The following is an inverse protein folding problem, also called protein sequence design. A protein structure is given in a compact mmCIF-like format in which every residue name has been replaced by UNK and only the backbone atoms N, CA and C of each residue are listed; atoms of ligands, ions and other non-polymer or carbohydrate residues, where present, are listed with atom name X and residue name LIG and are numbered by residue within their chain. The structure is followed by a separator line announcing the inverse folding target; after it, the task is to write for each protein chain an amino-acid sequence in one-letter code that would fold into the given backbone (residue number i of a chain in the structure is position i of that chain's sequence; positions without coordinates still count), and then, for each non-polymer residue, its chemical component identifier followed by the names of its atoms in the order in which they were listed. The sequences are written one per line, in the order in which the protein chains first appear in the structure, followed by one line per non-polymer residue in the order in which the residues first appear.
data_IF_322850540305
#
_entry.id   IF_322850540305
#
_cell.length_a   1.000
_cell.length_b   1.000
_cell.length_c   1.000
_cell.angle_alpha   90.00
_cell.angle_beta   90.00
_cell.angle_gamma   90.00
#
_symmetry.space_group_name_H-M   'P 1'
#
loop_
_entity.id
_entity.type
_entity.pdbx_description
1 polymer ?
#
# COMPACT_ATOMS: atom_id res chain seq x y z
N UNK A 1 31.17 -8.42 -3.88
CA UNK A 1 30.57 -8.40 -4.67
C UNK A 1 29.69 -7.88 -4.57
N UNK A 2 28.77 -6.87 -4.60
CA UNK A 2 27.47 -6.62 -3.79
C UNK A 2 26.43 -7.17 -3.15
N UNK A 3 25.94 -6.79 -2.02
CA UNK A 3 25.31 -7.24 -0.98
C UNK A 3 24.14 -5.94 -1.93
N UNK A 4 23.41 -6.24 -2.25
CA UNK A 4 22.20 -5.85 -2.68
C UNK A 4 20.79 -5.72 -1.53
N UNK A 5 20.92 -4.66 -0.96
CA UNK A 5 20.24 -4.76 0.39
C UNK A 5 19.03 -4.57 -0.30
N UNK A 6 17.88 -5.49 -0.68
CA UNK A 6 16.62 -5.93 -1.17
C UNK A 6 15.80 -5.43 -0.38
N UNK A 7 15.18 -4.27 -0.07
CA UNK A 7 14.16 -3.48 0.95
C UNK A 7 13.61 -4.68 1.10
N UNK A 8 13.27 -5.10 2.46
CA UNK A 8 12.12 -6.60 2.69
C UNK A 8 10.76 -5.83 2.23
N UNK A 9 10.39 -5.62 1.12
CA UNK A 9 8.59 -4.77 0.91
C UNK A 9 8.01 -6.28 1.40
N UNK A 10 7.77 -7.04 1.61
CA UNK A 10 7.33 -7.93 2.19
C UNK A 10 6.93 -7.37 3.75
N UNK A 11 8.47 -7.52 4.59
CA UNK A 11 7.69 -7.58 5.89
C UNK A 11 7.36 -5.44 5.77
N UNK A 12 7.33 -4.88 5.05
CA UNK A 12 6.94 -3.64 5.40
C UNK A 12 5.24 -3.21 4.91
N UNK A 13 5.22 -4.47 4.55
CA UNK A 13 3.87 -4.26 3.85
C UNK A 13 3.18 -4.73 5.04
N UNK A 14 3.53 -6.25 5.58
CA UNK A 14 3.10 -6.83 6.62
C UNK A 14 3.03 -5.65 7.85
N UNK A 15 3.79 -5.24 8.52
CA UNK A 15 3.72 -4.15 9.62
C UNK A 15 2.73 -3.43 9.04
N UNK A 16 2.47 -2.82 7.51
CA UNK A 16 1.46 -1.75 7.40
C UNK A 16 0.25 -2.37 7.62
N UNK A 17 -0.05 -3.46 6.92
CA UNK A 17 -1.53 -3.90 7.45
C UNK A 17 -1.49 -3.92 9.30
N UNK A 18 -0.73 -4.65 9.71
CA UNK A 18 -1.12 -4.95 11.10
C UNK A 18 -1.15 -3.45 11.75
N UNK A 19 -0.89 -2.37 11.66
CA UNK A 19 -0.64 -0.98 12.38
C UNK A 19 -2.15 -0.14 11.70
N UNK A 20 -2.45 -0.78 10.77
CA UNK A 20 -4.19 -0.40 10.12
C UNK A 20 -3.65 1.09 9.39
N UNK A 21 -2.85 0.76 8.60
CA UNK A 21 -2.31 2.04 7.42
C UNK A 21 -3.09 1.76 6.06
N UNK A 22 -3.76 2.68 5.49
CA UNK A 22 -4.32 3.21 4.22
C UNK A 22 -3.45 3.42 3.06
N UNK A 23 -2.30 3.97 3.10
CA UNK A 23 -1.03 4.14 2.26
C UNK A 23 0.23 4.15 3.03
N UNK A 24 1.32 3.08 2.16
CA UNK A 24 2.26 3.57 2.74
C UNK A 24 3.19 3.82 1.65
N UNK A 25 4.62 4.66 1.06
CA UNK A 25 5.36 4.96 0.20
C UNK A 25 6.93 5.44 0.72
N UNK A 26 7.35 5.05 -0.06
CA UNK A 26 8.95 5.06 -0.63
C UNK A 26 8.40 6.72 -0.57
N UNK A 27 9.49 7.95 0.34
CA UNK A 27 9.90 9.57 -1.07
C UNK A 27 11.79 9.11 -1.14
N UNK A 28 11.97 9.95 -1.65
CA UNK A 28 13.57 11.10 -1.27
C UNK A 28 14.33 9.96 -1.93
N UNK A 29 15.84 9.81 -1.41
CA UNK A 29 17.01 9.15 -2.02
C UNK A 29 16.66 7.82 -2.80
N UNK A 30 15.98 6.95 -2.34
CA UNK A 30 15.60 6.01 -2.48
C UNK A 30 14.64 5.71 -3.68
N UNK A 31 13.58 6.53 -3.40
CA UNK A 31 12.51 6.62 -4.93
C UNK A 31 13.33 6.98 -6.43
N UNK A 32 14.46 7.79 -5.72
CA UNK A 32 15.14 8.40 -7.25
C UNK A 32 16.57 7.80 -7.35
N UNK A 33 16.94 6.52 -6.71
CA UNK A 33 17.88 5.66 -7.43
C UNK A 33 19.80 6.23 -7.38
N UNK A 34 19.51 7.02 -5.78
CA UNK A 34 20.78 7.91 -5.86
C UNK A 34 21.35 7.82 -4.14
N UNK A 35 20.55 6.42 -3.38
CA UNK A 35 20.81 6.48 -2.74
C UNK A 35 22.48 5.76 -2.32
N UNK A 36 22.79 6.54 -1.47
CA UNK A 36 23.92 6.39 -0.92
C UNK A 36 23.88 5.06 0.42
N UNK A 37 25.37 4.32 0.71
CA UNK A 37 24.89 3.43 1.95
C UNK A 37 24.93 4.27 3.04
N UNK A 38 24.05 4.12 3.77
CA UNK A 38 23.75 4.31 5.07
C UNK A 38 22.62 5.49 5.24
N UNK A 39 22.10 5.75 4.05
CA UNK A 39 20.60 6.99 4.20
C UNK A 39 19.60 6.30 4.68
N UNK A 40 19.33 7.42 5.28
CA UNK A 40 17.83 7.21 6.14
C UNK A 40 16.97 6.74 5.39
N UNK A 41 16.11 6.05 5.85
CA UNK A 41 14.85 6.03 4.74
C UNK A 41 13.44 6.73 4.84
N UNK A 42 12.86 7.30 4.09
CA UNK A 42 12.00 8.12 4.36
C UNK A 42 10.62 7.39 3.69
N UNK A 43 9.99 7.31 4.74
CA UNK A 43 8.37 6.84 4.48
C UNK A 43 7.12 7.40 4.95
N UNK A 44 6.43 8.04 3.76
CA UNK A 44 5.15 8.43 3.74
C UNK A 44 4.21 7.26 4.50
N UNK A 45 3.39 7.65 5.19
CA UNK A 45 2.18 6.63 5.80
C UNK A 45 1.32 7.51 5.96
N UNK A 46 0.14 7.19 5.70
CA UNK A 46 -1.18 7.99 6.03
C UNK A 46 -2.09 6.22 6.73
N UNK A 47 -2.49 6.89 7.74
CA UNK A 47 -3.26 5.74 8.72
C UNK A 47 -4.92 5.88 7.84
N UNK A 48 -5.55 4.40 8.01
CA UNK A 48 -6.85 4.47 7.77
C UNK A 48 -8.15 5.15 8.94
N UNK A 49 -7.64 5.34 9.80
CA UNK A 49 -8.50 5.53 11.08
C UNK A 49 -7.42 6.40 12.28
N UNK A 50 -8.07 7.26 13.18
CA UNK A 50 -7.50 8.57 13.40
C UNK A 50 -6.17 7.46 15.20
N UNK A 51 -5.14 7.73 14.83
CA UNK A 51 -4.33 6.76 15.34
C UNK A 51 -3.63 7.87 16.45
N UNK A 52 -3.15 7.07 17.62
CA UNK A 52 -2.28 8.09 18.81
C UNK A 52 -0.92 8.04 18.41
N UNK A 53 -0.23 9.16 19.18
CA UNK A 53 1.37 9.22 19.43
C UNK A 53 2.27 7.63 19.26
N UNK A 54 1.63 7.11 20.74
CA UNK A 54 1.89 5.88 20.89
C UNK A 54 2.11 4.57 19.65
N UNK A 55 1.27 4.65 18.77
CA UNK A 55 1.45 3.65 17.49
C UNK A 55 1.71 4.17 16.40
N UNK A 56 2.08 5.43 16.29
CA UNK A 56 3.44 6.07 15.29
C UNK A 56 4.44 5.80 15.68
N UNK A 57 4.92 5.85 16.72
CA UNK A 57 5.84 5.23 17.55
C UNK A 57 6.42 3.62 17.43
N UNK A 58 5.51 3.24 17.33
CA UNK A 58 5.19 1.65 17.67
C UNK A 58 5.94 0.98 16.27
N UNK A 59 5.30 1.92 15.29
CA UNK A 59 4.81 1.57 13.57
C UNK A 59 6.19 1.92 13.61
N UNK A 60 7.06 3.10 13.60
CA UNK A 60 8.50 3.49 13.56
C UNK A 60 9.40 2.40 13.97
N UNK A 61 9.51 2.48 14.87
CA UNK A 61 10.18 1.16 15.78
C UNK A 61 10.28 -0.20 14.82
N UNK A 62 9.17 -0.72 14.53
CA UNK A 62 9.07 -1.75 14.08
C UNK A 62 9.18 -1.66 12.18
N UNK A 63 9.36 -0.77 11.97
CA UNK A 63 9.98 -0.26 10.33
C UNK A 63 11.64 -0.13 10.67
N UNK A 64 11.90 0.17 11.31
CA UNK A 64 13.46 0.70 11.34
C UNK A 64 14.05 -0.93 11.95
N UNK A 65 13.51 -1.48 13.12
CA UNK A 65 13.58 -2.98 13.46
C UNK A 65 13.57 -3.99 12.14
N UNK A 66 12.61 -4.26 11.39
CA UNK A 66 12.44 -4.61 10.12
C UNK A 66 13.29 -4.15 8.74
N UNK A 67 14.15 -2.69 8.62
CA UNK A 67 14.55 -2.31 7.79
C UNK A 67 16.31 -2.49 8.30
N UNK A 68 16.52 -2.97 9.31
CA UNK A 68 17.90 -2.82 10.29
C UNK A 68 18.55 -1.41 9.95
N UNK A 69 17.97 -0.04 9.38
CA UNK A 69 17.97 1.49 9.34
C UNK A 69 17.35 1.88 10.21
N UNK A 70 17.70 3.60 9.80
CA UNK A 70 16.72 4.35 10.32
C UNK A 70 15.64 4.92 9.49
N UNK A 71 14.78 4.81 9.85
CA UNK A 71 13.27 5.84 9.60
C UNK A 71 12.60 7.07 9.53
N UNK A 72 12.83 7.64 8.86
CA UNK A 72 11.71 8.81 8.87
C UNK A 72 10.32 8.68 8.99
N UNK A 73 9.73 8.41 9.20
CA UNK A 73 8.12 8.39 9.02
C UNK A 73 7.54 9.84 8.97
N UNK A 74 6.93 9.86 7.81
CA UNK A 74 6.24 11.39 7.83
C UNK A 74 4.67 10.93 7.77
N UNK A 75 3.88 11.56 8.63
CA UNK A 75 2.56 10.84 8.16
C UNK A 75 2.03 12.06 7.46
N UNK A 76 0.50 11.71 7.12
CA UNK A 76 -0.22 12.58 6.49
C UNK A 76 -0.69 13.73 7.14
N UNK A 77 -0.97 13.35 8.13
CA UNK A 77 -1.29 14.57 9.35
C UNK A 77 -0.25 15.59 9.35
N UNK A 78 0.93 15.64 9.67
CA UNK A 78 1.86 16.30 9.41
C UNK A 78 2.44 17.70 8.25
N UNK A 79 2.36 16.19 6.93
CA UNK A 79 2.37 17.09 5.95
C UNK A 79 1.25 18.13 5.31
N UNK A 80 0.21 17.69 6.15
CA UNK A 80 -0.97 18.99 5.66
C UNK A 80 -0.58 19.93 6.02
N UNK A 81 -0.02 20.09 7.14
CA UNK A 81 0.34 21.62 7.88
C UNK A 81 1.42 22.49 6.66
N UNK A 82 1.91 21.83 5.68
CA UNK A 82 2.74 22.52 4.65
C UNK A 82 2.47 21.94 3.25
N UNK A 83 1.97 23.25 2.22
CA UNK A 83 1.56 22.60 1.34
C UNK A 83 3.19 22.59 0.12
N UNK A 84 3.84 22.64 0.46
CA UNK A 84 4.94 22.63 -0.12
C UNK A 84 5.66 21.65 0.27
N UNK A 85 5.59 20.68 1.00
CA UNK A 85 5.92 19.60 1.70
C UNK A 85 5.31 18.53 0.65
N UNK A 86 4.05 19.07 0.37
CA UNK A 86 2.87 17.88 0.00
C UNK A 86 3.19 17.85 -2.11
N UNK A 87 3.61 18.69 -2.22
CA UNK A 87 3.83 19.00 -3.63
C UNK A 87 5.18 18.38 -3.78
N UNK A 88 6.68 18.45 -3.32
CA UNK A 88 7.83 18.15 -3.22
C UNK A 88 7.30 15.88 -3.03
N UNK A 89 6.79 15.75 -1.95
CA UNK A 89 6.40 14.48 -1.86
C UNK A 89 5.96 13.55 -3.09
N UNK A 90 5.07 14.40 -3.19
CA UNK A 90 3.98 13.55 -4.16
C UNK A 90 4.76 13.23 -6.06
N UNK A 91 5.45 14.25 -6.34
CA UNK A 91 6.68 13.91 -7.63
C UNK A 91 7.35 13.08 -7.53
N UNK A 92 7.71 12.44 -5.97
CA UNK A 92 8.99 11.51 -6.11
C UNK A 92 8.54 9.96 -5.36
N UNK A 93 7.20 10.10 -5.35
CA UNK A 93 6.66 8.80 -4.28
C UNK A 93 6.65 7.75 -4.94
N UNK A 94 7.00 6.36 -4.29
CA UNK A 94 7.18 5.06 -4.66
C UNK A 94 6.08 4.30 -3.87
N UNK A 95 4.70 4.51 -3.90
CA UNK A 95 3.96 3.66 -3.54
C UNK A 95 4.23 1.77 -3.19
N UNK A 96 4.37 1.50 -1.83
CA UNK A 96 4.88 0.18 -1.72
C UNK A 96 3.34 -0.61 -1.34
N UNK A 97 2.33 -0.07 -0.33
CA UNK A 97 1.31 -0.58 0.23
C UNK A 97 0.36 0.39 0.36
N UNK A 98 -1.44 -0.04 -0.32
CA UNK A 98 -2.54 0.94 -0.23
C UNK A 98 -3.15 0.02 0.56
N UNK A 99 -3.97 0.46 1.29
CA UNK A 99 -5.23 -0.13 1.61
C UNK A 99 -6.33 -0.39 0.72
N UNK A 100 -6.74 -1.69 0.97
CA UNK A 100 -7.67 -2.38 0.14
C UNK A 100 -9.06 -1.82 -0.48
N UNK A 101 -9.69 -0.43 -0.13
CA UNK A 101 -10.56 0.03 -0.09
C UNK A 101 -10.97 0.36 -1.99
N UNK A 102 -10.17 0.81 -2.41
CA UNK A 102 -9.95 0.80 -3.72
C UNK A 102 -10.51 0.07 -4.28
N UNK A 103 -9.96 -1.40 -4.15
CA UNK A 103 -10.60 -2.36 -5.57
C UNK A 103 -12.23 -2.36 -5.44
N UNK A 104 -12.67 -2.22 -4.08
CA UNK A 104 -14.11 -1.94 -3.82
C UNK A 104 -15.05 -0.67 -4.38
N UNK A 105 -13.90 0.33 -4.19
CA UNK A 105 -14.50 1.74 -5.07
C UNK A 105 -14.43 1.22 -6.76
N UNK A 106 -13.94 0.70 -7.13
CA UNK A 106 -13.66 0.31 -8.65
C UNK A 106 -14.30 -0.62 -9.03
N UNK A 107 -14.63 -1.67 -8.62
CA UNK A 107 -15.86 -2.35 -8.61
C UNK A 107 -17.32 -1.91 -8.84
N UNK A 108 -17.39 -1.34 -7.72
CA UNK A 108 -18.65 -0.63 -7.78
C UNK A 108 -18.76 0.68 -8.95
N UNK A 109 -17.72 1.08 -9.72
CA UNK A 109 -17.75 2.06 -10.89
C UNK A 109 -17.84 1.02 -12.38
N UNK A 110 -17.53 -0.44 -12.20
CA UNK A 110 -17.70 -1.32 -13.37
C UNK A 110 -16.96 -1.03 -14.04
N UNK A 111 -15.49 -0.94 -14.22
CA UNK A 111 -14.43 -0.58 -15.17
C UNK A 111 -13.59 -1.61 -15.10
N UNK A 112 -13.68 -2.69 -15.61
CA UNK A 112 -13.11 -3.74 -15.67
C UNK A 112 -11.38 -3.96 -15.92
N UNK A 113 -10.83 -2.89 -16.56
CA UNK A 113 -9.58 -2.52 -17.04
C UNK A 113 -8.50 -1.99 -15.91
N UNK A 114 -9.23 -0.90 -15.08
CA UNK A 114 -8.62 -0.46 -14.07
C UNK A 114 -8.78 -1.45 -12.77
N UNK A 115 -10.08 -2.20 -12.77
CA UNK A 115 -10.07 -3.39 -11.61
C UNK A 115 -9.29 -4.59 -11.83
N UNK A 116 -9.12 -4.90 -13.14
CA UNK A 116 -7.86 -5.91 -13.28
C UNK A 116 -6.61 -5.02 -12.78
N UNK A 117 -5.72 -4.18 -13.03
CA UNK A 117 -4.84 -3.34 -12.20
C UNK A 117 -5.00 -3.05 -10.56
N UNK A 118 -6.13 -2.99 -10.03
CA UNK A 118 -6.50 -2.77 -8.42
C UNK A 118 -6.03 -3.99 -7.81
N UNK A 119 -6.74 -5.56 -8.90
CA UNK A 119 -6.49 -6.70 -7.73
C UNK A 119 -4.93 -7.24 -8.19
N UNK A 120 -4.30 -6.93 -9.31
CA UNK A 120 -3.19 -7.09 -9.33
C UNK A 120 -2.25 -6.58 -8.25
N UNK A 121 -2.53 -5.22 -8.13
CA UNK A 121 -1.96 -4.63 -7.07
C UNK A 121 -2.21 -5.19 -5.81
N UNK A 122 -3.46 -5.63 -5.58
CA UNK A 122 -3.87 -6.28 -4.50
C UNK A 122 -3.18 -7.10 -3.55
N UNK A 123 -3.23 -8.17 -4.55
CA UNK A 123 -2.36 -9.65 -5.09
C UNK A 123 -0.90 -9.64 -4.50
N UNK A 124 -0.05 -8.36 -5.14
CA UNK A 124 1.29 -8.25 -4.93
C UNK A 124 1.50 -7.72 -3.75
N UNK A 125 0.18 -7.10 -2.73
CA UNK A 125 0.45 -6.27 -1.76
C UNK A 125 0.26 -7.26 -0.62
N UNK A 126 0.03 -8.30 -1.31
CA UNK A 126 -0.02 -9.87 0.17
C UNK A 126 -1.65 -10.20 0.50
N UNK A 127 -2.40 -9.63 -0.29
CA UNK A 127 -3.79 -9.99 -0.33
C UNK A 127 -3.76 -11.39 -0.84
N UNK A 128 -4.88 -11.90 -0.55
CA UNK A 128 -5.35 -13.52 -0.19
C UNK A 128 -6.12 -13.36 -1.62
N UNK A 129 -6.01 -14.86 -2.31
CA UNK A 129 -7.74 -14.83 -3.30
C UNK A 129 -8.83 -14.85 -1.93
N UNK A 130 -8.97 -15.43 -1.18
CA UNK A 130 -10.09 -15.06 0.12
C UNK A 130 -10.70 -13.89 0.35
N UNK A 131 -9.90 -12.90 0.63
CA UNK A 131 -9.62 -11.82 0.95
C UNK A 131 -10.46 -10.90 -0.33
N UNK A 132 -9.75 -11.00 -0.90
CA UNK A 132 -10.30 -10.64 -2.58
C UNK A 132 -11.59 -10.76 -2.80
N UNK A 133 -12.21 -12.00 -2.54
CA UNK A 133 -12.88 -12.57 -2.48
C UNK A 133 -14.20 -11.66 -1.46
N UNK A 134 -13.50 -11.84 -0.68
CA UNK A 134 -14.84 -10.74 0.62
C UNK A 134 -14.78 -9.38 -0.20
N UNK A 135 -14.00 -8.81 -0.54
CA UNK A 135 -14.11 -7.34 -0.83
C UNK A 135 -15.48 -8.03 -1.76
N UNK A 136 -15.80 -8.76 -3.32
CA UNK A 136 -16.62 -8.65 -4.06
C UNK A 136 -17.83 -9.31 -3.41
N UNK A 137 -17.74 -10.05 -1.96
CA UNK A 137 -19.05 -10.35 -1.10
C UNK A 137 -19.85 -9.02 -0.91
N UNK A 138 -19.14 -8.18 -0.05
CA UNK A 138 -19.83 -6.61 -0.14
C UNK A 138 -19.80 -5.86 -0.89
N UNK A 139 -19.49 -6.11 -2.22
CA UNK A 139 -19.95 -5.42 -3.24
C UNK A 139 -21.11 -5.80 -3.76
N UNK A 140 -21.14 -7.21 -3.44
CA UNK A 140 -22.66 -7.71 -3.86
C UNK A 140 -24.02 -6.85 -2.77
N UNK A 141 -23.46 -7.04 -1.59
CA UNK A 141 -24.49 -6.24 -0.50
C UNK A 141 -24.36 -5.32 -0.69
N UNK A 142 -23.89 -4.12 -1.21
CA UNK A 142 -23.98 -2.63 -1.67
C UNK A 142 -24.08 -2.38 -2.83
N UNK A 143 -23.52 -2.57 -4.13
CA UNK A 143 -23.58 -2.16 -5.47
C UNK A 143 -24.45 -3.48 -6.39
N UNK A 144 -24.71 -4.59 -5.53
CA UNK A 144 -25.72 -5.92 -6.27
C UNK A 144 -25.03 -6.72 -6.91
N UNK A 145 -25.46 -7.95 -7.32
CA UNK A 145 -24.78 -9.21 -7.16
C UNK A 145 -24.37 -9.00 -8.80
N UNK A 146 -24.81 -7.92 -9.87
CA UNK A 146 -24.20 -7.82 -11.30
C UNK A 146 -22.88 -7.49 -11.07
N UNK A 147 -22.54 -6.61 -10.39
CA UNK A 147 -21.39 -5.45 -10.31
C UNK A 147 -20.42 -6.52 -9.35
N UNK A 148 -20.99 -7.76 -8.41
CA UNK A 148 -19.91 -8.86 -7.98
C UNK A 148 -19.47 -9.49 -8.93
N UNK A 149 -20.57 -10.13 -10.07
CA UNK A 149 -19.79 -11.44 -11.14
C UNK A 149 -18.79 -10.09 -11.43
N UNK A 150 -18.85 -9.30 -12.19
CA UNK A 150 -18.20 -8.83 -13.03
C UNK A 150 -16.83 -8.55 -12.63
N UNK A 151 -16.79 -8.06 -11.09
CA UNK A 151 -15.48 -8.39 -10.30
C UNK A 151 -14.61 -9.73 -10.03
N UNK A 152 -15.66 -10.32 -9.84
CA UNK A 152 -15.37 -12.06 -9.49
C UNK A 152 -15.04 -12.19 -11.08
N UNK A 153 -14.97 -12.18 -11.92
CA UNK A 153 -14.49 -12.40 -13.73
C UNK A 153 -13.65 -11.86 -13.53
N UNK A 154 -13.01 -10.58 -12.97
CA UNK A 154 -11.97 -10.22 -13.74
C UNK A 154 -10.94 -10.51 -12.67
N UNK A 155 -10.99 -10.76 -11.51
CA UNK A 155 -10.36 -11.04 -10.35
C UNK A 155 -9.52 -12.83 -10.82
N UNK A 156 -10.47 -13.58 -11.28
CA UNK A 156 -10.19 -14.83 -11.98
C UNK A 156 -9.32 -14.66 -13.03
N UNK A 157 -9.12 -13.93 -14.21
CA UNK A 157 -8.49 -13.71 -14.99
C UNK A 157 -6.75 -13.49 -14.52
N UNK A 158 -6.88 -12.41 -13.50
CA UNK A 158 -5.83 -12.09 -12.29
C UNK A 158 -5.33 -13.12 -12.06
N UNK A 159 -5.67 -13.98 -11.38
CA UNK A 159 -5.06 -15.12 -10.63
C UNK A 159 -4.71 -15.72 -11.61
N UNK A 160 -5.00 -16.11 -12.99
CA UNK A 160 -4.85 -17.05 -13.61
C UNK A 160 -3.56 -16.86 -14.52
N UNK A 161 -3.72 -15.30 -14.82
CA UNK A 161 -2.10 -14.57 -15.38
C UNK A 161 -1.27 -14.63 -14.13
N UNK A 162 -1.53 -14.63 -13.36
CA UNK A 162 -0.29 -14.93 -12.07
C UNK A 162 -0.42 -16.31 -11.54
N UNK A 163 -0.67 -17.41 -11.90
CA UNK A 163 -0.48 -18.42 -11.85
C UNK A 163 -0.36 -19.20 -10.70
N UNK A 164 -1.72 -18.18 -9.73
CA UNK A 164 -1.90 -18.91 -8.25
C UNK A 164 -3.30 -19.53 -8.25
#
# INVERSE_FOLDING_TARGET
MEQEQTLDKQSLIMIARQHGLALLALFGSYARGQAKSGSDTDLYVQFGRPVGLFEVLALKHEMEDALSLPVDLIAEEAVTLNPFVRESIAESMVVLYEDHAQAHAVAALNRPHELKLHVRGAINNGLTKEEVAEVFLQVAVYCGVPAAIDGFRVAREVFAELGI
#
